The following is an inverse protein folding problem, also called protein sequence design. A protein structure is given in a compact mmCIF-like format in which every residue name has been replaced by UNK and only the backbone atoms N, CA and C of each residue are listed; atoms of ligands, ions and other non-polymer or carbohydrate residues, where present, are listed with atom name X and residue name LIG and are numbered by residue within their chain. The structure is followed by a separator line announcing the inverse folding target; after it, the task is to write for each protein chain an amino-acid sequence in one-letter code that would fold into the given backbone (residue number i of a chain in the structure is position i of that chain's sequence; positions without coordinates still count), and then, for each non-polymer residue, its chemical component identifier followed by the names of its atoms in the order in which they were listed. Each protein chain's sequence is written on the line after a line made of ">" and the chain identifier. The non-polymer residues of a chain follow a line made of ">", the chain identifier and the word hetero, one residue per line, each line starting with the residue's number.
data_IF_035845962218
#
_entry.id   IF_035845962218
#
_cell.length_a   1.000
_cell.length_b   1.000
_cell.length_c   1.000
_cell.angle_alpha   90.00
_cell.angle_beta   90.00
_cell.angle_gamma   90.00
#
_symmetry.space_group_name_H-M   'P 1'
#
loop_
_entity.id
_entity.type
_entity.pdbx_description
1 polymer ?
#
# COMPACT_ATOMS: atom_id res chain seq x y z
N UNK A 1 3.18 9.78 -0.39
CA UNK A 1 4.35 10.56 -1.36
C UNK A 1 4.17 8.90 -2.49
N UNK A 2 3.73 8.99 -3.62
CA UNK A 2 3.02 8.66 -5.05
C UNK A 2 4.42 8.54 -5.69
N UNK A 3 4.59 8.49 -6.79
CA UNK A 3 5.67 8.43 -7.69
C UNK A 3 7.30 7.51 -7.33
N UNK A 4 6.69 6.28 -7.01
CA UNK A 4 8.08 5.76 -6.16
C UNK A 4 8.28 4.27 -7.31
N UNK A 5 9.10 3.59 -7.38
CA UNK A 5 9.15 2.31 -8.15
C UNK A 5 9.91 1.35 -7.07
N UNK A 6 8.82 0.05 -7.21
CA UNK A 6 9.42 -1.21 -6.11
C UNK A 6 10.66 -1.59 -6.45
N UNK A 7 11.59 -1.91 -5.70
CA UNK A 7 12.78 -2.35 -6.28
C UNK A 7 13.29 -3.42 -5.03
N UNK A 8 12.15 -4.12 -4.40
CA UNK A 8 12.51 -5.23 -3.66
C UNK A 8 10.76 -6.13 -4.01
N UNK A 9 11.32 -7.14 -2.81
CA UNK A 9 9.67 -7.62 -2.54
C UNK A 9 8.96 -6.95 -1.31
N UNK A 10 7.86 -6.69 -0.92
CA UNK A 10 7.53 -6.14 0.38
C UNK A 10 7.29 -7.36 1.20
N UNK A 11 8.36 -6.70 2.47
CA UNK A 11 8.44 -7.73 3.53
C UNK A 11 7.52 -7.09 5.07
N UNK A 12 7.24 -8.23 5.89
CA UNK A 12 6.81 -7.61 7.21
C UNK A 12 5.57 -7.28 6.75
N UNK A 13 4.82 -7.89 6.41
CA UNK A 13 3.18 -7.62 5.91
C UNK A 13 1.94 -7.68 6.97
N UNK A 14 1.56 -6.57 7.43
CA UNK A 14 0.46 -6.60 8.00
C UNK A 14 -0.63 -6.17 7.72
N UNK A 15 -2.06 -6.49 8.49
CA UNK A 15 -2.99 -6.04 7.79
C UNK A 15 -3.35 -5.22 9.16
N UNK A 16 -3.77 -3.88 8.85
CA UNK A 16 -3.89 -2.66 10.27
C UNK A 16 -5.38 -2.41 9.83
N UNK A 17 -6.29 -2.30 9.19
CA UNK A 17 -7.32 -2.00 9.05
C UNK A 17 -8.28 -3.32 7.86
N UNK A 18 -9.73 -3.56 8.41
CA UNK A 18 -10.43 -4.27 8.01
C UNK A 18 -11.95 -4.08 8.24
N UNK A 19 -12.74 -4.16 6.91
CA UNK A 19 -14.00 -3.86 6.68
C UNK A 19 -14.73 -2.81 7.59
N UNK A 20 -15.29 -2.35 8.64
CA UNK A 20 -16.20 -0.91 8.73
C UNK A 20 -14.88 -0.15 9.57
N UNK A 21 -13.79 -0.62 9.81
CA UNK A 21 -12.59 0.42 10.01
C UNK A 21 -11.92 0.95 8.86
N UNK A 22 -12.39 0.44 7.77
CA UNK A 22 -11.78 1.20 6.79
C UNK A 22 -12.63 2.38 5.91
N UNK A 23 -12.29 3.19 6.15
CA UNK A 23 -13.48 4.58 5.76
C UNK A 23 -13.00 5.19 4.83
N UNK A 24 -12.42 4.65 3.99
CA UNK A 24 -12.22 4.71 2.74
C UNK A 24 -12.57 3.57 1.74
N UNK A 25 -13.37 2.77 2.44
CA UNK A 25 -13.93 1.43 1.59
C UNK A 25 -15.01 1.68 0.64
N UNK A 26 -15.95 2.59 1.00
CA UNK A 26 -16.86 3.03 -0.04
C UNK A 26 -15.98 3.70 -1.28
N UNK A 27 -15.25 4.23 -1.61
CA UNK A 27 -14.77 4.84 -2.16
C UNK A 27 -13.90 4.01 -2.91
N UNK A 28 -12.81 3.03 -2.22
CA UNK A 28 -12.60 1.57 -3.00
C UNK A 28 -13.34 0.81 -3.34
N UNK A 29 -14.39 0.68 -3.13
CA UNK A 29 -15.64 -0.09 -4.01
C UNK A 29 -16.15 0.73 -4.92
N UNK A 30 -16.28 1.73 -4.82
CA UNK A 30 -16.59 2.74 -6.15
C UNK A 30 -15.11 2.55 -7.17
N UNK A 31 -14.75 2.64 -6.97
CA UNK A 31 -13.22 2.56 -8.01
C UNK A 31 -12.49 1.62 -8.42
N UNK A 32 -12.35 0.63 -7.19
CA UNK A 32 -11.99 -1.19 -7.75
C UNK A 32 -12.94 -2.29 -7.57
N UNK A 33 -14.06 -2.16 -7.20
CA UNK A 33 -15.36 -2.77 -7.22
C UNK A 33 -15.27 -3.68 -5.56
N UNK A 34 -16.40 -4.18 -5.59
CA UNK A 34 -16.44 -4.55 -4.63
C UNK A 34 -15.65 -5.93 -4.28
N UNK A 35 -15.50 -6.16 -3.09
CA UNK A 35 -14.75 -6.85 -2.45
C UNK A 35 -14.34 -6.87 -0.61
N UNK A 36 -13.83 -7.43 -0.13
CA UNK A 36 -13.32 -7.39 1.39
C UNK A 36 -11.89 -6.98 1.38
N UNK A 37 -12.07 -5.14 1.51
CA UNK A 37 -11.10 -4.41 0.92
C UNK A 37 -10.36 -4.28 2.60
N UNK A 38 -8.55 -4.70 2.48
CA UNK A 38 -8.40 -4.51 3.60
C UNK A 38 -7.05 -3.31 3.45
N UNK A 39 -6.79 -2.84 4.32
CA UNK A 39 -5.17 -1.54 4.78
C UNK A 39 -4.55 -2.43 5.42
N UNK A 40 -2.86 -2.67 4.48
CA UNK A 40 -1.83 -3.68 4.87
C UNK A 40 -0.84 -2.70 4.78
N UNK A 41 0.32 -2.70 5.50
CA UNK A 41 1.19 -1.94 5.66
C UNK A 41 2.58 -3.44 5.43
N UNK A 42 3.57 -2.87 4.65
CA UNK A 42 5.13 -3.72 4.79
C UNK A 42 6.36 -2.71 4.49
N UNK A 43 7.42 -3.56 4.79
CA UNK A 43 8.18 -2.65 4.11
C UNK A 43 9.61 -3.14 2.86
N UNK A 44 9.71 -2.05 2.34
CA UNK A 44 10.41 -2.26 1.09
C UNK A 44 11.78 -1.13 0.86
N UNK A 45 12.35 -1.88 -0.31
CA UNK A 45 13.37 -1.17 -1.16
C UNK A 45 12.59 -0.54 -1.90
N UNK A 46 12.68 1.01 -1.83
CA UNK A 46 11.91 1.62 -3.18
C UNK A 46 13.18 3.21 -3.87
N UNK A 47 12.96 3.04 -5.32
CA UNK A 47 13.46 4.53 -5.96
C UNK A 47 12.41 5.56 -5.89
N UNK A 48 12.93 6.63 -5.41
CA UNK A 48 12.38 7.87 -5.17
C UNK A 48 12.76 8.80 -6.08
N UNK A 49 11.99 9.31 -6.87
CA UNK A 49 11.98 9.94 -7.96
C UNK A 49 13.22 11.55 -7.39
N UNK A 50 14.32 11.40 -8.21
CA UNK A 50 15.28 12.40 -7.45
C UNK A 50 16.43 11.91 -6.71
N UNK A 51 16.26 10.75 -5.78
CA UNK A 51 16.59 10.22 -5.01
C UNK A 51 17.24 8.97 -5.06
N UNK A 52 17.56 8.66 -4.50
CA UNK A 52 18.64 7.00 -4.89
C UNK A 52 17.48 5.70 -4.42
N UNK A 53 18.07 4.55 -4.13
CA UNK A 53 16.94 3.26 -3.15
C UNK A 53 17.11 3.53 -2.11
N UNK A 54 16.02 3.38 -1.52
CA UNK A 54 15.78 3.70 0.24
C UNK A 54 14.82 2.55 0.57
N UNK A 55 14.71 2.16 2.19
CA UNK A 55 14.06 1.42 2.69
C UNK A 55 12.86 2.49 2.84
N UNK A 56 11.60 1.82 2.87
CA UNK A 56 10.62 2.60 2.93
C UNK A 56 9.42 1.56 4.04
N UNK A 57 8.72 2.35 4.58
CA UNK A 57 7.52 1.65 5.03
C UNK A 57 6.04 2.31 3.96
N UNK A 58 5.42 1.19 3.68
CA UNK A 58 4.57 1.23 2.42
C UNK A 58 3.24 0.86 2.78
N UNK A 59 2.37 1.58 2.39
CA UNK A 59 0.68 1.15 2.77
C UNK A 59 -0.04 1.45 1.91
N UNK A 60 -1.20 0.25 1.60
CA UNK A 60 -1.88 -0.13 0.64
C UNK A 60 -3.16 -0.24 0.81
N UNK A 61 -4.17 -0.42 -0.21
CA UNK A 61 -5.14 -1.48 -0.18
C UNK A 61 -5.37 -2.29 -0.85
N UNK A 62 -6.00 -3.52 -0.62
CA UNK A 62 -6.26 -4.58 -1.44
C UNK A 62 -7.11 -5.44 -1.13
N UNK A 63 -8.14 -5.99 -2.21
CA UNK A 63 -9.06 -6.93 -1.74
C UNK A 63 -8.79 -8.72 -2.62
N UNK A 64 -9.19 -9.82 -2.49
CA UNK A 64 -9.07 -10.83 -3.25
C UNK A 64 -9.65 -10.71 -4.66
N UNK A 65 -8.27 -10.75 -5.50
CA UNK A 65 -9.09 -10.51 -6.58
C UNK A 65 -8.57 -9.23 -7.71
N UNK A 66 -8.46 -8.23 -6.70
CA UNK A 66 -8.48 -7.16 -7.46
C UNK A 66 -6.73 -6.96 -7.77
N UNK A 67 -6.23 -7.20 -6.09
CA UNK A 67 -4.61 -7.25 -6.12
C UNK A 67 -4.71 -5.85 -4.91
N UNK A 68 -3.06 -5.13 -5.63
CA UNK A 68 -2.78 -4.48 -4.65
C UNK A 68 -3.21 -2.64 -5.56
N UNK A 69 -3.76 -2.08 -4.45
CA UNK A 69 -4.28 -0.48 -5.30
C UNK A 69 -3.99 0.48 -4.19
N UNK A 70 -3.56 1.29 -4.72
CA UNK A 70 -3.09 3.01 -3.93
C UNK A 70 -2.17 2.99 -2.77
N UNK A 71 -1.26 2.22 -3.49
CA UNK A 71 0.12 2.02 -2.79
C UNK A 71 0.88 3.55 -2.46
N UNK A 72 1.44 3.82 -1.26
CA UNK A 72 2.08 4.85 -1.04
C UNK A 72 2.97 4.84 0.27
N UNK A 73 3.99 6.10 0.06
CA UNK A 73 4.75 5.55 0.81
C UNK A 73 4.68 6.41 1.96
N UNK A 74 4.57 5.69 3.30
CA UNK A 74 4.36 6.21 4.73
C UNK A 74 5.38 7.36 5.35
N UNK A 75 6.50 6.33 5.07
CA UNK A 75 7.79 6.70 5.56
C UNK A 75 8.84 6.21 5.06
N UNK A 76 10.12 6.84 5.00
CA UNK A 76 11.42 6.21 4.72
C UNK A 76 11.97 6.23 5.81
N UNK A 77 12.70 4.50 5.84
CA UNK A 77 13.32 3.95 6.70
C UNK A 77 15.21 3.96 6.80
N UNK A 78 15.77 3.92 7.48
CA UNK A 78 16.87 4.76 7.64
C UNK A 78 17.77 2.74 7.72
#
# INVERSE_FOLDING_TARGET
>A
MTGFKLRSEITDIEVIATGAKLRIRPILRRLYGPGRWRKLKGTALVEVLGGGVVKAELHWYEAHGVGRVDMKIKRLLE
#
